data_IF_679665510356
#
_entry.id   IF_679665510356
#
_cell.length_a   1.000
_cell.length_b   1.000
_cell.length_c   1.000
_cell.angle_alpha   90.00
_cell.angle_beta   90.00
_cell.angle_gamma   90.00
#
_symmetry.space_group_name_H-M   'P 1'
#
loop_
_entity.id
_entity.type
_entity.pdbx_description
1 polymer ?
#
# COMPACT_ATOMS: atom_id res chain seq x y z
N UNK A 1 -4.33 -10.25 7.61
CA UNK A 1 -2.84 -11.16 8.42
C UNK A 1 -2.44 -10.05 8.02
N UNK A 2 -1.55 -10.21 9.49
CA UNK A 2 -0.47 -8.83 9.17
C UNK A 2 0.89 -9.69 9.60
N UNK A 3 0.94 -10.95 9.08
CA UNK A 3 2.42 -11.71 9.58
C UNK A 3 3.20 -11.34 11.14
N UNK A 4 2.32 -11.39 11.90
CA UNK A 4 2.78 -11.02 13.37
C UNK A 4 3.47 -10.07 13.33
N UNK A 5 3.89 -9.10 12.43
CA UNK A 5 3.60 -7.79 12.56
C UNK A 5 2.90 -6.63 13.36
N UNK A 6 3.52 -5.40 13.75
CA UNK A 6 2.88 -4.09 14.21
C UNK A 6 2.24 -4.14 12.97
N UNK A 7 1.05 -3.46 13.42
CA UNK A 7 0.03 -2.48 12.27
C UNK A 7 0.97 -1.40 11.56
N UNK A 8 1.79 -0.25 12.16
CA UNK A 8 2.23 1.18 11.14
C UNK A 8 3.48 -0.39 10.40
N UNK A 9 4.56 -1.27 10.77
CA UNK A 9 5.07 -2.15 10.36
C UNK A 9 4.73 -2.90 8.92
N UNK A 10 3.56 -3.49 8.99
CA UNK A 10 2.51 -3.90 8.48
C UNK A 10 2.43 -2.67 7.24
N UNK A 11 1.63 -1.75 7.78
CA UNK A 11 1.32 -0.70 6.49
C UNK A 11 2.56 -0.60 5.64
N UNK A 12 4.06 -0.08 6.49
CA UNK A 12 4.89 0.43 5.71
C UNK A 12 5.52 -1.11 4.49
N UNK A 13 5.85 -2.22 4.96
CA UNK A 13 6.03 -2.96 4.15
C UNK A 13 5.33 -3.42 2.84
N UNK A 14 3.85 -3.67 3.15
CA UNK A 14 2.79 -3.99 2.38
C UNK A 14 2.22 -2.45 1.42
N UNK A 15 2.77 -1.94 2.09
CA UNK A 15 2.67 -0.04 1.04
C UNK A 15 3.66 0.10 0.35
N UNK A 16 5.05 -0.66 0.61
CA UNK A 16 6.24 -0.49 -0.31
C UNK A 16 5.87 -1.78 -1.01
N UNK A 17 5.26 -2.96 -1.17
CA UNK A 17 5.08 -3.79 -2.04
C UNK A 17 3.95 -3.44 -2.78
N UNK A 18 2.84 -2.90 -2.38
CA UNK A 18 1.89 -2.46 -3.48
C UNK A 18 2.49 -1.65 -4.78
N UNK A 19 3.12 -0.74 -3.94
CA UNK A 19 3.96 0.54 -5.16
C UNK A 19 4.92 0.20 -6.05
N UNK A 20 5.65 -0.79 -5.17
CA UNK A 20 7.05 -1.18 -6.25
C UNK A 20 6.46 -2.34 -7.36
N UNK A 21 5.12 -3.07 -6.82
CA UNK A 21 4.66 -4.37 -8.15
C UNK A 21 4.24 -3.33 -8.89
N UNK A 22 2.80 -2.13 -7.98
CA UNK A 22 2.28 -1.72 -9.32
C UNK A 22 3.36 -1.02 -10.10
N UNK A 23 4.22 0.12 -10.26
CA UNK A 23 4.94 0.58 -10.41
C UNK A 23 5.78 -0.37 -12.20
N UNK A 24 6.12 -1.49 -11.39
CA UNK A 24 6.49 -2.01 -12.19
C UNK A 24 5.87 -2.85 -13.32
N UNK A 25 4.96 -3.72 -12.79
CA UNK A 25 4.23 -4.88 -13.41
C UNK A 25 2.56 -4.21 -13.57
N UNK A 26 2.34 -2.81 -12.98
CA UNK A 26 0.56 -2.77 -13.16
C UNK A 26 -0.10 -3.25 -11.71
N UNK A 27 -0.89 -2.28 -11.41
CA UNK A 27 -1.80 -2.35 -9.97
C UNK A 27 -2.28 -3.70 -10.55
N UNK A 28 -2.80 -4.25 -11.47
CA UNK A 28 -3.35 -6.01 -11.51
C UNK A 28 -2.36 -6.67 -10.62
N UNK A 29 -1.24 -6.89 -10.98
CA UNK A 29 -0.29 -7.87 -10.46
C UNK A 29 -0.24 -7.67 -9.05
N UNK A 30 -0.48 -6.85 -8.31
CA UNK A 30 -0.08 -6.69 -6.84
C UNK A 30 -1.34 -7.17 -6.20
N UNK A 31 -2.76 -6.90 -6.87
CA UNK A 31 -3.96 -7.72 -6.33
C UNK A 31 -3.70 -8.86 -6.77
N UNK A 32 -3.64 -9.30 -7.72
CA UNK A 32 -3.51 -10.63 -8.12
C UNK A 32 -2.38 -11.51 -7.22
N UNK A 33 -1.50 -11.43 -7.29
CA UNK A 33 -0.50 -11.69 -6.43
C UNK A 33 -0.74 -11.87 -4.71
N UNK A 34 -2.08 -10.92 -4.10
CA UNK A 34 -1.66 -10.58 -2.77
C UNK A 34 -2.99 -11.20 -2.25
N UNK A 35 -3.24 -11.95 -1.08
CA UNK A 35 -4.30 -12.65 -0.84
C UNK A 35 -5.27 -11.70 -0.18
N UNK A 36 -6.50 -11.83 -0.43
CA UNK A 36 -7.54 -11.04 0.27
C UNK A 36 -7.54 -10.55 1.71
N UNK A 37 -6.82 -11.74 2.62
CA UNK A 37 -7.07 -11.30 3.79
C UNK A 37 -6.10 -10.71 3.91
N UNK A 38 -5.12 -10.35 3.44
CA UNK A 38 -3.62 -8.90 3.19
C UNK A 38 -4.28 -7.90 2.35
N UNK A 39 -4.93 -7.82 2.06
CA UNK A 39 -5.91 -6.52 0.96
C UNK A 39 -6.70 -6.09 1.88
N UNK A 40 -7.14 -6.93 2.88
CA UNK A 40 -8.38 -6.38 4.01
C UNK A 40 -7.82 -5.88 4.93
N UNK A 41 -6.50 -6.70 5.68
CA UNK A 41 -5.82 -5.80 6.34
C UNK A 41 -4.97 -4.31 5.94
N UNK A 42 -4.37 -4.68 4.66
CA UNK A 42 -3.62 -3.02 4.55
C UNK A 42 -4.86 -2.00 4.51
N UNK A 43 -6.23 -2.44 4.04
CA UNK A 43 -7.41 -1.32 3.74
C UNK A 43 -7.52 -0.63 5.61
N UNK A 44 -7.39 -1.69 6.11
CA UNK A 44 -7.81 -1.48 7.88
C UNK A 44 -6.68 -0.69 8.13
N UNK A 45 -5.32 -1.07 8.13
CA UNK A 45 -4.70 0.03 8.30
C UNK A 45 -4.30 1.15 7.55
N UNK A 46 -4.73 1.91 6.47
CA UNK A 46 -4.88 2.71 5.50
C UNK A 46 -5.93 3.44 6.32
N UNK A 47 -7.51 3.01 6.74
CA UNK A 47 -8.21 3.48 7.77
C UNK A 47 -7.61 4.19 8.87
N UNK A 48 -7.30 3.00 9.33
CA UNK A 48 -6.85 3.27 10.81
C UNK A 48 -6.04 4.52 11.06
N UNK A 49 -4.89 4.67 10.55
CA UNK A 49 -3.99 5.82 10.14
C UNK A 49 -4.06 6.70 9.68
N UNK A 50 -5.47 7.25 9.16
CA UNK A 50 -6.12 8.21 8.68
C UNK A 50 -5.21 8.46 7.28
N UNK A 51 -4.96 7.70 6.48
CA UNK A 51 -3.89 7.98 5.59
C UNK A 51 -4.25 8.77 4.45
N UNK A 52 -3.49 9.58 3.70
CA UNK A 52 -4.52 10.28 2.03
C UNK A 52 -5.28 9.85 1.76
N UNK A 53 -6.45 10.40 0.99
CA UNK A 53 -7.59 10.51 0.97
C UNK A 53 -7.55 9.41 -0.41
N UNK A 54 -6.59 10.05 -1.50
CA UNK A 54 -6.38 9.40 -2.82
C UNK A 54 -5.78 7.95 -2.72
N UNK A 55 -4.42 8.06 -1.47
CA UNK A 55 -4.02 6.61 -1.03
C UNK A 55 -5.25 5.69 -0.56
N UNK A 56 -5.73 5.87 -0.02
CA UNK A 56 -7.11 5.20 0.86
C UNK A 56 -8.21 5.14 -0.36
N UNK A 57 -8.04 5.70 -1.18
CA UNK A 57 -9.75 5.51 -1.87
C UNK A 57 -8.92 4.69 -3.21
N UNK A 58 -7.77 5.20 -3.60
CA UNK A 58 -7.04 4.08 -4.61
C UNK A 58 -6.91 2.69 -4.36
N UNK A 59 -6.47 2.56 -2.96
CA UNK A 59 -6.43 1.02 -2.30
C UNK A 59 -7.19 0.28 -2.90
N UNK A 60 -8.62 0.91 -2.34
CA UNK A 60 -10.05 0.76 -1.89
C UNK A 60 -10.29 -0.21 -3.31
N UNK A 61 -10.44 1.12 -4.11
CA UNK A 61 -10.11 1.06 -5.89
C UNK A 61 -10.40 -0.51 -6.11
N UNK A 62 -8.78 -0.33 -6.12
CA UNK A 62 -8.10 -1.93 -6.29
C UNK A 62 -8.52 -3.09 -5.89
N UNK A 63 -8.84 -3.05 -4.84
CA UNK A 63 -9.22 -4.09 -4.21
C UNK A 63 -10.49 -4.54 -4.72
N UNK A 64 -11.47 -4.00 -5.19
CA UNK A 64 -12.86 -3.97 -4.85
C UNK A 64 -13.02 -3.87 -6.72
N UNK A 65 -11.72 -3.73 -7.60
CA UNK A 65 -11.77 -4.27 -8.60
C UNK A 65 -10.40 -3.88 -10.27
N UNK A 66 -9.81 -4.68 -9.44
CA UNK A 66 -8.35 -5.03 -10.06
C UNK A 66 -8.48 -5.66 -11.46
N UNK A 67 -10.05 -6.66 -11.50
CA UNK A 67 -9.96 -7.01 -12.66
C UNK A 67 -10.52 -6.73 -13.81
N UNK A 68 -10.98 -5.42 -13.40
CA UNK A 68 -12.02 -4.21 -14.92
C UNK A 68 -10.25 -3.93 -15.32
N UNK A 69 -10.20 -4.05 -16.35
CA UNK A 69 -8.68 -3.14 -17.04
C UNK A 69 -9.40 -1.79 -17.11
N UNK A 70 -10.58 -1.16 -17.43
CA UNK A 70 -10.33 0.22 -17.42
C UNK A 70 -9.77 0.98 -16.35
N UNK A 71 -10.34 0.29 -14.78
CA UNK A 71 -10.12 1.07 -13.99
C UNK A 71 -8.59 0.85 -13.67
N UNK A 72 -7.75 -0.30 -13.96
CA UNK A 72 -6.32 -0.94 -13.12
C UNK A 72 -5.74 0.05 -14.17
N UNK A 73 -5.74 0.38 -15.67
CA UNK A 73 -5.34 2.02 -16.04
C UNK A 73 -5.49 2.93 -15.63
N UNK A 74 -6.50 3.43 -14.83
CA UNK A 74 -6.85 4.55 -13.97
C UNK A 74 -5.84 4.26 -12.90
N UNK A 75 -5.71 3.57 -12.36
CA UNK A 75 -4.71 3.12 -11.04
C UNK A 75 -3.42 3.65 -11.31
N UNK A 76 -3.23 2.40 -12.48
CA UNK A 76 -1.50 3.24 -13.16
C UNK A 76 -1.38 4.33 -13.46
N UNK A 77 -1.98 4.67 -14.15
CA UNK A 77 -1.81 6.55 -14.47
C UNK A 77 -1.47 7.05 -12.94
N UNK A 78 -2.37 6.60 -11.88
CA UNK A 78 -2.00 7.38 -11.13
C UNK A 78 -1.19 7.14 -9.44
N UNK A 79 -0.63 6.05 -9.93
CA UNK A 79 0.79 5.45 -9.24
C UNK A 79 2.16 6.36 -10.06
N UNK A 80 2.09 6.24 -11.41
CA UNK A 80 3.15 7.11 -12.59
C UNK A 80 3.28 8.52 -11.90
N UNK A 81 1.74 9.40 -11.12
CA UNK A 81 1.81 10.53 -11.47
C UNK A 81 2.11 10.74 -9.97
N UNK A 82 1.96 9.68 -9.03
CA UNK A 82 1.93 10.28 -7.41
C UNK A 82 3.11 9.40 -6.88
N UNK A 83 4.36 9.13 -7.48
CA UNK A 83 5.34 8.31 -6.90
C UNK A 83 6.40 9.28 -5.83
N UNK A 84 6.27 10.59 -5.97
CA UNK A 84 7.23 11.70 -5.06
C UNK A 84 6.25 11.91 -4.22
N UNK A 85 4.84 11.75 -4.51
CA UNK A 85 4.21 11.84 -3.06
C UNK A 85 3.84 10.64 -2.33
N UNK A 86 3.72 9.06 -3.14
CA UNK A 86 3.53 8.65 -1.95
C UNK A 86 5.21 7.63 -1.64
N UNK A 87 6.36 8.21 -2.25
CA UNK A 87 7.75 8.25 -1.39
C UNK A 87 7.36 8.74 -0.45
N UNK A 88 7.10 10.41 -0.15
CA UNK A 88 7.23 10.78 0.74
C UNK A 88 6.20 10.62 2.25
N UNK A 89 5.19 9.98 1.46
CA UNK A 89 4.12 8.99 2.99
C UNK A 89 4.75 8.15 3.22
N UNK A 90 5.58 7.91 2.62
CA UNK A 90 6.02 6.45 3.03
C UNK A 90 7.24 6.33 3.94
N UNK A 91 8.11 7.73 3.56
CA UNK A 91 9.07 7.87 4.30
C UNK A 91 8.75 8.59 5.62
N UNK A 92 7.46 9.21 6.04
CA UNK A 92 6.83 9.82 6.94
C UNK A 92 6.34 9.07 8.00
N UNK A 93 5.84 7.73 7.36
CA UNK A 93 5.45 6.68 8.19
C UNK A 93 6.32 6.20 8.89
N UNK A 94 7.69 5.87 7.67
CA UNK A 94 9.21 5.37 8.77
C UNK A 94 9.74 6.48 9.30
N UNK A 95 9.71 7.02 9.45
CA UNK A 95 9.88 8.66 10.20
C UNK A 95 9.75 8.37 11.81
N UNK A 96 7.70 8.13 11.76
CA UNK A 96 7.44 8.40 12.77
C UNK A 96 7.53 7.06 13.54
N UNK A 97 7.52 5.45 12.85
CA UNK A 97 8.22 4.91 13.40
C UNK A 97 9.17 4.13 13.72
N UNK A 98 10.33 4.61 13.22
CA UNK A 98 11.41 4.69 13.54
C UNK A 98 11.84 3.79 14.43
N UNK A 99 11.73 4.03 15.67
CA UNK A 99 11.91 3.55 17.36
C UNK A 99 12.11 1.58 16.84
N UNK A 100 10.01 1.10 16.40
CA UNK A 100 10.05 0.02 16.42
C UNK A 100 10.48 -0.49 14.92
N UNK A 101 10.50 -0.30 14.37
CA UNK A 101 11.71 -0.29 13.25
C UNK A 101 13.45 -0.76 13.13
N UNK A 102 14.05 0.18 13.98
CA UNK A 102 14.80 -0.37 14.50
C UNK A 102 15.05 -1.36 15.68
N UNK A 103 14.10 -1.65 16.39
CA UNK A 103 13.80 -3.05 17.49
C UNK A 103 13.59 -3.83 16.65
N UNK A 104 13.66 -3.99 14.92
CA UNK A 104 13.46 -5.33 14.37
C UNK A 104 14.59 -5.82 13.62
N UNK A 105 15.56 -5.06 13.82
CA UNK A 105 16.96 -5.13 12.89
C UNK A 105 17.81 -5.39 13.56
N UNK A 106 17.76 -4.97 15.02
CA UNK A 106 19.24 -5.37 15.80
C UNK A 106 18.85 -6.68 16.53
#
# INVERSE_FOLDING_TARGET
MTYGLPQPLFLLVEGLLWFAQSGRSGVRTYFEATPVDRQRAMLQALEHVAAPKDVLGNYQSGMEAWRDPFRTTNLDRWIDRSDEAITRYLWGLAKTHRPEIEALIA
#
